data_IF_979182134054
#
_entry.id   IF_979182134054
#
_cell.length_a   1.000
_cell.length_b   1.000
_cell.length_c   1.000
_cell.angle_alpha   90.00
_cell.angle_beta   90.00
_cell.angle_gamma   90.00
#
_symmetry.space_group_name_H-M   'P 1'
#
loop_
_entity.id
_entity.type
_entity.pdbx_description
1 polymer ?
#
# COMPACT_ATOMS: atom_id res chain seq x y z
N UNK A 1 -25.64 -14.08 -38.03
CA UNK A 1 -24.55 -13.89 -38.10
C UNK A 1 -24.30 -13.12 -37.96
N UNK A 2 -23.69 -12.10 -36.39
CA UNK A 2 -23.05 -10.39 -36.33
C UNK A 2 -22.49 -11.23 -35.49
N UNK A 3 -21.19 -10.66 -35.30
CA UNK A 3 -20.09 -11.35 -34.15
C UNK A 3 -20.76 -10.21 -33.13
N UNK A 4 -20.45 -10.50 -31.97
CA UNK A 4 -20.20 -9.27 -31.05
C UNK A 4 -18.87 -9.17 -30.82
N UNK A 5 -18.25 -7.67 -31.28
CA UNK A 5 -16.97 -7.74 -31.16
C UNK A 5 -17.12 -7.21 -29.25
N UNK A 6 -15.89 -8.18 -28.77
CA UNK A 6 -16.12 -7.83 -26.95
C UNK A 6 -15.62 -6.51 -26.72
N UNK A 7 -16.50 -5.73 -25.75
CA UNK A 7 -16.20 -4.37 -25.23
C UNK A 7 -15.13 -4.74 -25.00
N UNK A 8 -13.95 -4.05 -25.50
CA UNK A 8 -12.55 -3.65 -25.03
C UNK A 8 -12.78 -3.15 -24.50
N UNK A 9 -12.44 -3.04 -23.38
CA UNK A 9 -12.02 -2.03 -21.80
C UNK A 9 -11.59 -0.67 -22.47
N UNK A 10 -11.85 0.25 -22.47
CA UNK A 10 -11.77 1.47 -22.60
C UNK A 10 -10.42 2.37 -21.68
N UNK A 11 -9.11 2.03 -21.53
CA UNK A 11 -8.66 3.30 -21.26
C UNK A 11 -8.59 4.69 -21.70
N UNK A 12 -8.96 5.19 -20.86
CA UNK A 12 -8.72 6.84 -20.88
C UNK A 12 -7.70 7.52 -19.90
N UNK A 13 -6.62 7.46 -20.72
CA UNK A 13 -5.26 8.54 -19.78
C UNK A 13 -5.32 9.63 -21.05
N UNK A 14 -5.45 10.54 -20.40
CA UNK A 14 -5.37 11.98 -21.11
C UNK A 14 -3.76 12.33 -21.32
N UNK A 15 -4.25 12.98 -20.31
CA UNK A 15 -2.91 14.31 -19.43
C UNK A 15 -1.35 13.21 -19.04
N UNK A 16 -1.30 12.48 -18.37
CA UNK A 16 -0.46 11.57 -18.34
C UNK A 16 0.24 11.06 -18.90
N UNK A 17 -0.43 10.94 -19.96
CA UNK A 17 -0.06 9.85 -21.15
C UNK A 17 0.93 10.35 -22.70
N UNK A 18 0.66 11.71 -22.36
CA UNK A 18 1.25 12.43 -23.57
C UNK A 18 2.20 13.09 -23.18
N UNK A 19 2.99 13.42 -21.75
CA UNK A 19 4.47 14.06 -21.19
C UNK A 19 5.12 12.35 -20.54
N UNK A 20 4.57 11.19 -20.36
CA UNK A 20 5.61 10.37 -20.03
C UNK A 20 5.37 9.32 -21.18
N UNK A 21 5.23 9.10 -22.11
CA UNK A 21 4.92 8.12 -22.96
C UNK A 21 6.24 8.16 -24.01
N UNK A 22 6.38 9.97 -24.57
CA UNK A 22 7.63 10.19 -25.32
C UNK A 22 9.20 9.61 -24.82
N UNK A 23 9.44 10.23 -23.62
CA UNK A 23 10.44 9.49 -22.55
C UNK A 23 10.18 8.08 -22.49
N UNK A 24 9.23 6.76 -22.24
CA UNK A 24 9.50 5.45 -22.28
C UNK A 24 10.23 5.12 -24.04
N UNK A 25 9.66 5.87 -24.89
CA UNK A 25 10.17 4.85 -26.36
C UNK A 25 11.80 5.02 -26.34
N UNK A 26 12.45 6.21 -25.59
CA UNK A 26 14.05 6.50 -25.58
C UNK A 26 14.68 5.93 -24.53
N UNK A 27 13.79 5.62 -23.58
CA UNK A 27 14.44 4.32 -22.41
C UNK A 27 14.33 3.17 -22.80
N UNK A 28 13.13 2.89 -23.50
CA UNK A 28 13.27 1.42 -24.26
C UNK A 28 13.93 1.16 -25.10
N UNK A 29 15.05 2.22 -26.09
CA UNK A 29 15.81 2.07 -27.53
C UNK A 29 16.95 2.02 -26.28
N UNK A 30 17.17 3.18 -25.71
CA UNK A 30 18.54 3.76 -24.87
C UNK A 30 19.18 2.20 -23.79
N UNK A 31 18.25 1.43 -23.13
CA UNK A 31 18.46 0.21 -22.05
C UNK A 31 18.50 -0.91 -22.90
N UNK A 32 18.39 -0.81 -24.46
CA UNK A 32 18.26 -2.06 -25.56
C UNK A 32 19.84 -1.99 -26.28
N UNK A 33 20.79 -0.85 -25.87
CA UNK A 33 21.90 -0.61 -26.31
C UNK A 33 23.12 -1.43 -26.16
N UNK A 34 24.15 -2.17 -25.95
CA UNK A 34 24.49 -3.07 -25.74
C UNK A 34 25.93 -2.33 -25.15
N UNK A 35 26.29 -2.04 -23.73
CA UNK A 35 26.90 -0.90 -23.38
C UNK A 35 26.44 0.03 -22.66
N UNK A 36 25.00 0.03 -22.47
CA UNK A 36 24.44 0.97 -21.70
C UNK A 36 23.65 0.32 -20.41
N UNK A 37 24.14 1.24 -19.27
CA UNK A 37 23.27 0.44 -18.12
C UNK A 37 21.64 0.57 -18.34
N UNK A 38 21.38 -0.89 -18.04
CA UNK A 38 19.82 -1.05 -18.10
C UNK A 38 19.31 -0.62 -16.82
N UNK A 39 19.30 0.58 -16.08
CA UNK A 39 19.18 0.72 -14.47
C UNK A 39 19.09 1.88 -14.45
N UNK A 40 18.73 2.74 -13.41
CA UNK A 40 18.68 4.06 -12.96
C UNK A 40 19.79 4.90 -13.00
N UNK A 41 20.42 4.21 -12.10
CA UNK A 41 22.31 4.87 -11.69
C UNK A 41 23.07 3.32 -11.96
N UNK A 42 24.18 3.63 -12.54
CA UNK A 42 25.60 2.55 -11.78
C UNK A 42 26.60 2.93 -11.76
N UNK A 43 27.11 2.54 -10.27
CA UNK A 43 28.34 2.93 -9.70
C UNK A 43 29.70 2.18 -10.27
N UNK A 44 30.82 3.01 -10.87
CA UNK A 44 31.92 2.71 -11.88
C UNK A 44 33.29 3.58 -10.57
N UNK A 45 33.61 2.74 -9.60
CA UNK A 45 34.87 3.51 -8.90
C UNK A 45 34.00 4.68 -8.45
N UNK A 46 34.54 5.61 -7.87
CA UNK A 46 34.13 6.95 -7.29
C UNK A 46 33.36 7.61 -8.62
N UNK A 47 33.05 7.08 -9.40
CA UNK A 47 31.66 7.79 -10.56
C UNK A 47 30.49 7.25 -10.94
N UNK A 48 29.45 7.69 -10.98
CA UNK A 48 28.16 7.09 -11.36
C UNK A 48 27.31 7.92 -12.71
N UNK A 49 27.18 6.73 -13.12
CA UNK A 49 26.54 6.70 -14.44
C UNK A 49 25.23 6.93 -14.16
N UNK A 50 24.55 8.31 -14.95
CA UNK A 50 22.90 8.14 -14.33
C UNK A 50 22.00 8.44 -15.81
N UNK A 51 21.34 7.49 -15.93
CA UNK A 51 20.52 7.10 -16.99
C UNK A 51 19.41 8.00 -17.56
N UNK A 52 18.90 8.77 -16.52
CA UNK A 52 18.42 10.28 -16.68
C UNK A 52 19.11 11.59 -17.59
N UNK A 53 20.21 11.24 -16.85
CA UNK A 53 21.36 12.04 -17.66
C UNK A 53 21.23 11.85 -19.70
N UNK A 54 21.51 10.79 -19.66
CA UNK A 54 21.52 9.89 -20.77
C UNK A 54 20.54 10.38 -21.59
N UNK A 55 19.20 10.21 -21.03
CA UNK A 55 18.15 10.85 -22.18
C UNK A 55 17.85 11.76 -21.99
N UNK A 56 18.26 13.02 -21.13
CA UNK A 56 18.35 14.40 -21.95
C UNK A 56 19.46 15.01 -22.37
N UNK A 57 20.78 14.55 -22.30
CA UNK A 57 21.62 14.24 -23.65
C UNK A 57 21.03 13.89 -24.72
N UNK A 58 20.43 12.61 -25.20
CA UNK A 58 20.22 12.14 -26.07
C UNK A 58 18.95 13.17 -27.24
N UNK A 59 17.68 13.61 -25.90
CA UNK A 59 17.25 14.67 -26.68
C UNK A 59 17.60 15.66 -27.23
N UNK A 60 18.76 16.26 -26.11
CA UNK A 60 19.63 17.85 -26.75
C UNK A 60 20.09 17.35 -28.61
N UNK A 61 20.63 15.79 -28.48
CA UNK A 61 21.25 15.75 -29.65
C UNK A 61 20.35 15.20 -30.53
N UNK A 62 18.81 16.11 -30.59
CA UNK A 62 18.22 15.76 -31.68
C UNK A 62 17.20 14.47 -31.66
N UNK A 63 17.38 13.51 -31.15
CA UNK A 63 17.28 12.24 -30.55
C UNK A 63 18.16 10.89 -31.36
N UNK A 64 19.23 11.57 -31.34
CA UNK A 64 19.96 10.94 -32.45
C UNK A 64 20.44 9.77 -31.43
N UNK A 65 19.72 8.28 -31.16
CA UNK A 65 20.23 6.71 -30.76
C UNK A 65 21.52 6.76 -31.23
N UNK A 66 22.18 6.87 -32.45
CA UNK A 66 23.55 6.11 -32.85
C UNK A 66 24.66 7.05 -32.23
N UNK A 67 24.46 8.15 -31.37
CA UNK A 67 25.05 8.74 -30.70
C UNK A 67 25.19 8.10 -29.11
N UNK A 68 24.45 7.77 -28.85
CA UNK A 68 24.33 7.38 -27.16
C UNK A 68 25.65 6.66 -26.50
N UNK A 69 26.30 6.01 -27.14
CA UNK A 69 27.60 5.58 -26.61
C UNK A 69 28.66 6.60 -26.26
N UNK A 70 28.59 7.45 -27.15
CA UNK A 70 29.38 8.91 -26.90
C UNK A 70 29.32 9.68 -25.66
N UNK A 71 27.92 9.44 -25.39
CA UNK A 71 27.33 10.12 -24.60
C UNK A 71 27.22 9.75 -23.23
N UNK A 72 27.37 8.35 -22.80
CA UNK A 72 27.80 7.28 -21.85
C UNK A 72 28.61 8.27 -20.97
N UNK A 73 30.25 8.90 -21.05
CA UNK A 73 30.75 9.40 -20.62
C UNK A 73 30.39 10.81 -19.60
N UNK A 74 29.94 11.68 -20.98
CA UNK A 74 29.01 12.96 -20.40
C UNK A 74 28.22 12.30 -19.02
N UNK A 75 27.42 11.47 -19.40
CA UNK A 75 26.16 10.49 -18.56
C UNK A 75 26.93 9.96 -16.74
N UNK A 76 28.17 10.08 -17.32
CA UNK A 76 29.05 9.83 -15.95
C UNK A 76 29.61 10.88 -15.01
N UNK A 77 29.16 11.19 -14.28
CA UNK A 77 29.60 12.26 -12.89
C UNK A 77 30.37 11.79 -11.86
N UNK A 78 30.78 12.56 -10.55
CA UNK A 78 30.56 12.60 -9.23
C UNK A 78 29.69 11.40 -8.16
N UNK A 79 29.64 10.90 -7.82
CA UNK A 79 28.44 10.66 -6.85
C UNK A 79 27.79 12.02 -6.18
N UNK A 80 28.54 12.78 -5.41
CA UNK A 80 28.03 14.08 -4.96
C UNK A 80 26.95 14.45 -6.31
N UNK A 81 27.86 15.11 -7.26
CA UNK A 81 27.15 15.28 -8.57
C UNK A 81 25.42 14.80 -8.68
N UNK A 82 25.90 13.35 -8.73
CA UNK A 82 24.69 12.93 -8.80
C UNK A 82 23.57 12.69 -7.74
N UNK A 83 23.77 12.94 -6.29
CA UNK A 83 23.00 13.41 -5.83
C UNK A 83 22.28 14.26 -5.58
N UNK A 84 23.04 15.62 -5.82
CA UNK A 84 22.98 16.71 -5.59
C UNK A 84 21.88 17.46 -7.23
N UNK A 85 22.27 17.28 -8.15
CA UNK A 85 21.94 17.61 -9.45
C UNK A 85 20.78 16.66 -10.21
N UNK A 86 21.02 15.54 -9.77
CA UNK A 86 19.74 14.38 -10.43
C UNK A 86 18.98 13.54 -9.45
N UNK A 87 19.50 13.99 -8.24
CA UNK A 87 18.55 13.65 -7.16
C UNK A 87 18.44 11.83 -7.33
N UNK A 88 20.03 11.23 -7.78
CA UNK A 88 20.10 9.70 -7.35
C UNK A 88 20.22 9.67 -5.95
N UNK A 89 19.65 8.58 -5.21
CA UNK A 89 20.08 8.27 -3.88
C UNK A 89 20.13 6.72 -3.76
N UNK A 90 21.19 6.48 -2.83
CA UNK A 90 21.55 4.18 -2.54
C UNK A 90 20.40 4.03 -2.91
N UNK A 91 19.92 3.17 -3.62
CA UNK A 91 19.06 2.10 -3.46
C UNK A 91 19.45 1.00 -2.43
N UNK A 92 18.62 0.54 -1.35
CA UNK A 92 17.08 0.83 -1.50
C UNK A 92 16.55 1.79 -0.37
N UNK A 93 17.60 2.61 0.23
CA UNK A 93 17.02 3.75 0.47
C UNK A 93 16.78 4.83 -0.06
N UNK A 94 15.74 5.86 0.91
CA UNK A 94 15.74 7.13 0.80
C UNK A 94 15.25 8.06 1.59
N UNK A 95 15.11 9.32 1.87
CA UNK A 95 15.36 10.49 2.75
C UNK A 95 13.38 10.87 3.13
N UNK A 96 13.84 10.68 4.35
CA UNK A 96 12.66 11.13 5.18
C UNK A 96 12.97 12.13 5.92
N UNK A 97 11.83 13.43 5.56
CA UNK A 97 12.24 15.09 6.70
C UNK A 97 11.22 14.82 7.77
N UNK A 98 11.75 15.24 8.85
CA UNK A 98 10.74 15.37 9.82
C UNK A 98 9.97 16.60 9.56
N UNK A 99 8.71 16.60 9.99
CA UNK A 99 7.86 17.38 9.93
C UNK A 99 8.08 18.52 10.41
N UNK A 100 8.13 18.39 11.85
CA UNK A 100 8.37 18.99 13.27
C UNK A 100 9.72 19.75 13.30
N UNK A 101 10.98 19.54 12.99
CA UNK A 101 12.41 19.65 13.19
C UNK A 101 13.15 19.94 11.83
N UNK A 102 12.24 20.00 10.93
CA UNK A 102 13.11 19.53 9.43
C UNK A 102 14.51 18.73 9.49
N UNK A 103 14.77 18.39 10.29
CA UNK A 103 15.96 17.20 10.48
C UNK A 103 15.48 15.84 9.30
N UNK A 104 16.40 15.61 8.66
CA UNK A 104 16.59 14.65 8.03
C UNK A 104 16.84 13.10 8.39
N UNK A 105 16.71 11.91 8.04
CA UNK A 105 16.82 10.93 8.12
C UNK A 105 16.85 9.99 6.74
N UNK A 106 17.98 8.80 6.62
CA UNK A 106 17.55 8.27 5.64
C UNK A 106 17.21 6.84 6.12
N UNK A 107 16.33 6.24 5.31
CA UNK A 107 15.17 5.58 5.48
C UNK A 107 15.60 4.27 4.98
N UNK A 108 15.31 2.98 5.34
CA UNK A 108 15.22 1.75 4.62
C UNK A 108 13.45 1.43 4.20
N UNK A 109 12.99 1.41 3.16
CA UNK A 109 11.75 1.32 3.42
C UNK A 109 11.50 -0.44 3.45
N UNK A 110 11.90 -0.90 2.80
CA UNK A 110 11.97 -2.69 3.47
C UNK A 110 12.48 -3.41 4.08
N UNK A 111 13.24 -2.33 5.63
CA UNK A 111 13.40 -3.34 6.64
C UNK A 111 12.64 -2.03 7.65
N UNK A 112 11.68 -1.16 7.27
CA UNK A 112 11.40 -0.04 8.02
C UNK A 112 12.04 0.23 9.19
N UNK A 113 13.33 0.76 8.89
CA UNK A 113 14.14 1.22 9.94
C UNK A 113 15.33 2.19 9.11
N UNK A 114 16.09 2.89 10.37
CA UNK A 114 16.56 4.31 9.57
C UNK A 114 18.51 4.26 9.97
N UNK A 115 18.90 4.86 9.12
CA UNK A 115 20.53 4.97 9.71
C UNK A 115 20.22 5.50 11.04
N UNK A 116 21.24 5.28 12.11
CA UNK A 116 21.49 5.62 13.29
C UNK A 116 21.76 7.36 13.32
N UNK A 117 22.54 7.99 12.66
CA UNK A 117 22.12 9.48 12.25
C UNK A 117 21.25 9.86 11.61
N UNK A 118 20.72 11.40 12.60
CA UNK A 118 20.21 12.66 12.16
C UNK A 118 20.89 13.32 11.71
N UNK A 119 20.30 13.83 10.43
CA UNK A 119 21.38 15.15 9.78
C UNK A 119 20.70 16.16 9.97
N UNK A 120 20.91 17.34 9.96
CA UNK A 120 20.31 18.49 10.23
C UNK A 120 19.55 18.98 9.59
N UNK A 121 20.49 19.04 8.12
CA UNK A 121 19.88 19.70 6.72
C UNK A 121 20.50 18.63 6.04
N UNK A 122 19.51 18.72 4.49
CA UNK A 122 20.00 18.08 3.26
C UNK A 122 21.17 17.94 2.78
N UNK A 123 22.26 18.59 3.15
CA UNK A 123 23.79 18.55 2.37
C UNK A 123 24.58 17.59 3.45
N UNK A 124 24.35 17.96 5.00
CA UNK A 124 25.05 16.44 5.67
C UNK A 124 24.47 15.11 5.27
N UNK A 125 23.05 15.25 4.96
CA UNK A 125 22.42 14.00 4.41
C UNK A 125 22.88 13.33 2.90
N UNK A 126 23.06 14.18 2.28
CA UNK A 126 23.90 14.25 1.44
C UNK A 126 25.09 13.32 1.04
N UNK A 127 25.83 14.25 2.19
CA UNK A 127 27.38 13.73 2.27
C UNK A 127 27.69 12.00 2.47
N UNK A 128 26.34 11.31 3.76
CA UNK A 128 26.54 9.57 3.91
C UNK A 128 25.62 9.58 3.05
N UNK A 129 24.66 9.72 2.21
CA UNK A 129 24.14 9.15 1.01
C UNK A 129 24.91 9.08 -0.97
N UNK A 130 26.40 9.85 -0.15
CA UNK A 130 27.33 9.66 -0.98
C UNK A 130 28.02 8.69 -0.99
N UNK A 131 28.49 8.13 0.02
CA UNK A 131 28.94 7.23 0.95
C UNK A 131 28.73 6.09 1.09
N UNK A 132 27.52 5.83 1.13
CA UNK A 132 26.44 4.83 0.69
C UNK A 132 26.34 4.21 -0.42
N UNK A 133 26.12 5.14 -1.61
CA UNK A 133 25.99 5.03 -3.12
C UNK A 133 26.97 4.41 -3.15
N UNK A 134 28.66 4.79 -3.39
CA UNK A 134 29.77 4.39 -3.05
C UNK A 134 30.00 3.14 -2.67
N UNK A 135 29.12 2.59 -1.76
CA UNK A 135 29.40 0.83 -1.18
C UNK A 135 29.71 0.93 0.33
N UNK A 136 30.03 2.56 0.42
CA UNK A 136 30.89 2.89 2.23
C UNK A 136 29.57 2.79 2.87
N UNK A 137 29.87 1.50 4.03
CA UNK A 137 28.77 1.94 5.07
C UNK A 137 28.70 3.35 6.08
N UNK A 138 28.05 3.84 6.31
CA UNK A 138 27.83 4.60 7.54
C UNK A 138 27.76 3.79 8.84
N UNK A 139 28.70 5.09 9.53
CA UNK A 139 29.39 4.38 10.85
C UNK A 139 28.32 4.93 12.21
N UNK A 140 28.05 4.25 13.08
CA UNK A 140 27.00 4.17 14.01
C UNK A 140 26.07 3.00 14.76
N UNK A 141 25.64 3.13 15.81
CA UNK A 141 25.30 1.63 16.67
C UNK A 141 23.59 1.77 15.76
N UNK A 142 23.27 0.59 15.64
CA UNK A 142 22.13 -0.03 15.41
C UNK A 142 21.52 -1.71 16.15
N UNK A 143 20.11 -1.50 16.04
CA UNK A 143 19.50 -2.36 16.42
C UNK A 143 20.23 -4.18 15.50
N UNK A 144 19.95 -3.97 14.84
CA UNK A 144 21.16 -4.83 13.44
C UNK A 144 21.93 -4.47 12.58
N UNK A 145 22.53 -4.94 12.45
CA UNK A 145 23.61 -4.83 10.73
C UNK A 145 23.21 -6.12 9.75
N UNK A 146 22.96 -4.96 8.72
CA UNK A 146 22.62 -5.96 7.27
C UNK A 146 23.41 -5.28 6.35
N UNK A 147 24.33 -6.43 5.53
CA UNK A 147 25.51 -6.32 4.68
C UNK A 147 26.43 -4.59 5.57
N UNK A 148 27.09 -5.01 6.59
CA UNK A 148 27.99 -4.50 6.69
C UNK A 148 26.97 -2.81 7.23
N UNK A 149 25.92 -2.48 7.00
CA UNK A 149 25.29 -1.51 7.52
C UNK A 149 24.28 -1.58 9.05
N UNK A 150 25.07 -1.03 9.79
CA UNK A 150 24.17 -0.72 11.02
C UNK A 150 23.15 -0.06 11.00
N UNK A 151 21.74 -0.02 11.25
CA UNK A 151 20.28 0.53 11.19
C UNK A 151 19.38 -0.14 12.61
N UNK A 152 18.61 1.15 13.10
CA UNK A 152 17.60 1.27 13.97
C UNK A 152 16.30 1.28 13.49
N UNK A 153 15.57 -0.18 13.99
CA UNK A 153 13.74 0.04 13.72
C UNK A 153 13.58 0.77 13.56
N UNK A 154 12.01 1.14 12.81
CA UNK A 154 11.24 2.20 13.57
C UNK A 154 10.61 1.58 14.60
N UNK A 155 10.20 -0.01 14.33
CA UNK A 155 9.40 -0.48 15.00
C UNK A 155 9.99 -2.13 14.88
N UNK A 156 9.78 -2.74 16.49
CA UNK A 156 10.30 -4.14 16.63
C UNK A 156 9.31 -4.78 15.86
N UNK A 157 10.03 -6.02 15.12
CA UNK A 157 9.28 -7.08 14.89
C UNK A 157 9.17 -8.02 15.85
N UNK A 158 8.11 -8.14 16.47
CA UNK A 158 6.90 -8.78 17.79
C UNK A 158 6.32 -9.01 17.40
N UNK A 159 5.35 -10.50 18.15
CA UNK A 159 3.98 -10.21 18.52
C UNK A 159 3.96 -9.80 19.49
N UNK A 160 4.73 -9.71 20.97
CA UNK A 160 4.49 -9.12 22.23
C UNK A 160 3.72 -7.65 21.76
N UNK A 161 3.85 -7.14 21.13
CA UNK A 161 3.33 -5.57 20.90
C UNK A 161 2.05 -5.52 20.65
N UNK A 162 1.39 -6.81 19.98
CA UNK A 162 0.16 -6.67 19.23
C UNK A 162 -0.72 -6.42 20.58
N UNK A 163 -2.07 -5.90 20.58
CA UNK A 163 -3.08 -5.42 21.30
C UNK A 163 -3.49 -7.24 21.77
N UNK A 164 -3.77 -7.30 22.77
CA UNK A 164 -5.29 -8.72 23.23
C UNK A 164 -6.13 -8.70 21.76
N UNK A 165 -5.59 -10.18 21.60
CA UNK A 165 -6.20 -10.71 20.73
C UNK A 165 -8.13 -11.04 21.17
N UNK A 166 -9.09 -10.20 20.38
CA UNK A 166 -10.18 -11.10 20.89
C UNK A 166 -10.87 -12.17 20.89
N UNK A 167 -11.60 -12.80 21.33
CA UNK A 167 -11.82 -14.24 21.71
C UNK A 167 -13.61 -14.18 21.60
N UNK A 168 -13.73 -15.27 20.20
CA UNK A 168 -15.04 -15.49 20.39
C UNK A 168 -15.62 -16.67 19.41
N UNK A 169 -16.33 -17.44 19.26
CA UNK A 169 -17.34 -18.54 18.32
C UNK A 169 -17.17 -18.52 17.49
N UNK A 170 -16.05 -19.02 16.69
CA UNK A 170 -16.29 -18.33 15.33
C UNK A 170 -16.47 -19.51 14.54
N UNK A 171 -17.54 -19.37 13.87
CA UNK A 171 -18.79 -20.13 12.89
C UNK A 171 -17.95 -21.05 12.35
N UNK A 172 -18.11 -22.77 12.20
CA UNK A 172 -17.44 -23.69 11.22
C UNK A 172 -18.11 -22.94 9.63
N UNK A 173 -17.34 -22.97 8.77
CA UNK A 173 -17.61 -22.42 7.26
C UNK A 173 -16.34 -23.55 6.14
N UNK A 174 -16.89 -24.11 5.38
CA UNK A 174 -15.65 -24.82 4.73
C UNK A 174 -15.44 -24.10 3.55
N UNK A 175 -13.85 -24.01 4.01
CA UNK A 175 -13.15 -23.35 2.40
C UNK A 175 -13.13 -21.73 2.71
N UNK A 176 -13.15 -21.14 3.73
CA UNK A 176 -13.19 -19.68 3.55
C UNK A 176 -11.98 -18.71 3.03
N UNK A 177 -11.93 -18.48 1.79
CA UNK A 177 -10.83 -17.95 0.86
C UNK A 177 -10.61 -16.58 1.84
N UNK A 178 -8.83 -16.47 2.28
CA UNK A 178 -8.58 -15.46 3.13
C UNK A 178 -7.35 -15.37 2.52
N UNK A 179 -7.25 -14.05 2.14
CA UNK A 179 -5.82 -13.23 2.13
C UNK A 179 -5.01 -13.22 3.34
N UNK A 180 -3.89 -13.57 2.94
CA UNK A 180 -2.74 -13.25 3.77
C UNK A 180 -1.53 -12.40 2.85
N UNK A 181 -0.43 -11.73 3.77
CA UNK A 181 0.61 -11.40 3.70
C UNK A 181 1.72 -11.90 3.07
N UNK A 182 1.43 -13.47 4.28
CA UNK A 182 2.28 -14.17 4.17
C UNK A 182 2.19 -15.51 3.59
N UNK A 183 1.04 -15.59 2.54
CA UNK A 183 0.59 -16.71 2.14
C UNK A 183 1.95 -17.41 1.08
N UNK A 184 1.97 -16.26 0.33
CA UNK A 184 3.27 -16.45 -1.22
C UNK A 184 4.22 -15.71 -0.88
N UNK A 185 4.81 -15.80 0.43
CA UNK A 185 5.74 -15.61 0.95
C UNK A 185 6.50 -16.48 1.95
N UNK A 186 8.29 -16.74 1.19
CA UNK A 186 9.05 -18.00 2.06
C UNK A 186 9.96 -16.94 2.84
N UNK A 187 10.22 -17.62 3.97
CA UNK A 187 11.33 -17.67 4.76
C UNK A 187 13.12 -17.10 4.10
N UNK A 188 13.54 -16.02 4.13
CA UNK A 188 14.81 -16.33 3.46
C UNK A 188 15.96 -15.84 5.14
N UNK A 189 16.98 -16.76 5.00
CA UNK A 189 17.90 -16.18 6.48
C UNK A 189 18.57 -14.60 5.60
N UNK A 190 19.01 -13.98 6.70
CA UNK A 190 20.00 -12.81 6.66
C UNK A 190 19.32 -11.48 6.85
N UNK A 191 18.11 -11.57 7.42
CA UNK A 191 17.68 -10.27 8.10
C UNK A 191 17.59 -10.72 9.80
N UNK A 192 18.53 -10.25 10.67
CA UNK A 192 18.37 -10.94 12.17
C UNK A 192 17.34 -10.95 12.61
N UNK A 193 16.78 -9.32 12.62
CA UNK A 193 15.63 -9.11 13.59
C UNK A 193 14.18 -10.12 13.74
N UNK A 194 14.50 -10.63 11.93
CA UNK A 194 13.39 -11.97 12.31
C UNK A 194 13.97 -13.09 11.71
N UNK A 195 13.57 -14.15 12.71
CA UNK A 195 14.02 -15.45 13.15
C UNK A 195 13.02 -16.50 11.72
N UNK A 196 13.52 -17.02 12.02
CA UNK A 196 12.60 -18.14 10.84
C UNK A 196 11.49 -18.87 12.09
N UNK A 197 11.66 -18.89 12.51
CA UNK A 197 10.54 -19.03 14.49
C UNK A 197 9.90 -18.07 14.65
N UNK A 198 10.16 -17.15 14.85
CA UNK A 198 9.27 -15.29 14.55
C UNK A 198 8.84 -15.25 12.89
N UNK A 199 8.73 -15.57 11.98
CA UNK A 199 8.22 -15.92 10.66
C UNK A 199 6.78 -17.19 10.40
N UNK A 200 7.22 -17.78 11.10
CA UNK A 200 6.10 -18.95 10.90
C UNK A 200 5.11 -18.80 12.06
N UNK A 201 5.57 -17.96 13.53
CA UNK A 201 4.81 -17.53 14.07
C UNK A 201 3.79 -16.37 14.11
N UNK A 202 4.55 -15.39 13.24
CA UNK A 202 3.71 -14.60 12.69
C UNK A 202 2.68 -15.21 11.15
N UNK A 203 3.06 -15.99 10.40
CA UNK A 203 2.34 -16.16 9.78
C UNK A 203 1.18 -17.05 9.63
N UNK A 204 1.66 -18.31 11.47
CA UNK A 204 0.53 -18.90 11.64
C UNK A 204 -0.47 -18.16 12.20
N UNK A 205 -0.22 -16.83 13.25
CA UNK A 205 -1.00 -16.27 13.52
C UNK A 205 -2.32 -15.39 12.61
N UNK A 206 -1.31 -14.77 11.27
CA UNK A 206 -2.33 -14.08 10.63
C UNK A 206 -3.24 -14.93 9.35
N UNK A 207 -2.58 -16.33 9.47
CA UNK A 207 -3.53 -17.38 8.76
C UNK A 207 -5.12 -17.87 9.74
N UNK A 208 -4.73 -17.89 11.06
CA UNK A 208 -5.75 -18.48 11.56
C UNK A 208 -6.58 -17.23 12.44
N UNK A 209 -6.15 -15.99 11.86
CA UNK A 209 -6.68 -14.33 12.41
C UNK A 209 -7.56 -14.83 11.00
N UNK A 210 -6.98 -14.43 10.23
CA UNK A 210 -7.94 -13.94 8.50
C UNK A 210 -9.00 -14.84 8.35
N UNK A 211 -9.00 -16.38 8.68
CA UNK A 211 -9.80 -17.60 8.41
C UNK A 211 -10.91 -17.59 9.41
N UNK A 212 -10.22 -17.22 10.74
CA UNK A 212 -11.86 -16.81 11.26
C UNK A 212 -12.62 -15.87 11.14
N UNK A 213 -12.25 -14.60 10.49
CA UNK A 213 -13.03 -13.22 9.96
C UNK A 213 -13.41 -13.57 8.60
N UNK A 214 -12.90 -14.43 7.72
CA UNK A 214 -13.65 -14.98 6.64
C UNK A 214 -14.19 -15.91 6.90
N UNK A 215 -14.70 -16.80 7.57
CA UNK A 215 -15.36 -17.59 8.30
C UNK A 215 -16.95 -16.93 8.88
N UNK A 216 -16.21 -16.28 9.66
CA UNK A 216 -17.34 -15.09 10.49
C UNK A 216 -18.29 -14.32 9.49
N UNK A 217 -17.10 -13.56 8.22
CA UNK A 217 -17.79 -13.20 7.28
C UNK A 217 -18.99 -13.64 6.37
N UNK A 218 -18.15 -14.81 6.16
CA UNK A 218 -19.06 -15.50 4.93
C UNK A 218 -20.21 -16.32 5.89
N UNK A 219 -20.44 -16.72 7.28
CA UNK A 219 -21.30 -16.80 7.89
C UNK A 219 -22.51 -15.58 8.12
N UNK A 220 -21.83 -14.70 8.19
CA UNK A 220 -22.94 -12.90 8.22
C UNK A 220 -23.40 -12.91 6.74
N UNK A 221 -22.58 -13.61 5.75
CA UNK A 221 -23.33 -13.12 4.50
C UNK A 221 -24.85 -13.79 4.17
N UNK A 222 -25.14 -14.84 5.39
CA UNK A 222 -26.18 -16.04 5.14
C UNK A 222 -27.58 -14.85 5.26
N UNK A 223 -29.01 -15.16 4.01
CA UNK A 223 -30.09 -14.57 3.98
C UNK A 223 -30.62 -14.14 5.54
N UNK A 224 -30.53 -15.34 6.19
CA UNK A 224 -30.87 -15.24 7.85
C UNK A 224 -30.61 -14.57 9.01
N UNK A 225 -29.24 -13.97 8.38
CA UNK A 225 -28.48 -12.68 9.47
C UNK A 225 -29.27 -11.55 9.15
N UNK A 226 -29.45 -11.39 7.47
CA UNK A 226 -29.97 -9.87 7.26
C UNK A 226 -30.99 -9.62 7.59
N UNK A 227 -31.74 -10.97 7.70
CA UNK A 227 -33.50 -10.85 7.89
C UNK A 227 -33.76 -10.95 9.71
N UNK A 228 -32.32 -11.11 10.23
CA UNK A 228 -32.75 -10.89 11.57
C UNK A 228 -32.00 -9.31 12.07
N UNK A 229 -31.27 -9.19 11.52
CA UNK A 229 -30.14 -7.78 11.35
C UNK A 229 -31.59 -6.62 11.32
N UNK A 230 -31.63 -6.62 9.81
CA UNK A 230 -32.16 -5.20 9.45
C UNK A 230 -33.60 -5.01 10.22
N UNK A 231 -34.69 -5.47 10.81
CA UNK A 231 -35.47 -5.16 11.67
C UNK A 231 -35.16 -4.36 12.55
N UNK A 232 -33.71 -5.20 13.64
CA UNK A 232 -33.37 -4.38 14.28
C UNK A 232 -32.08 -3.16 14.41
N UNK A 233 -32.33 -2.49 13.06
CA UNK A 233 -31.19 -1.62 12.40
C UNK A 233 -30.97 -0.41 13.51
N UNK A 234 -31.63 -0.31 14.31
CA UNK A 234 -32.02 1.07 15.35
C UNK A 234 -31.75 0.98 16.49
N UNK A 235 -31.20 -0.38 17.00
CA UNK A 235 -30.31 -0.49 18.30
C UNK A 235 -29.39 -0.65 17.87
N UNK A 236 -28.74 -0.08 17.17
CA UNK A 236 -27.01 -0.49 16.57
C UNK A 236 -26.51 1.54 16.98
N UNK A 237 -27.75 2.21 17.46
CA UNK A 237 -27.45 3.86 17.59
C UNK A 237 -26.75 4.57 16.49
N UNK A 238 -27.08 4.44 14.97
CA UNK A 238 -26.43 5.03 13.92
C UNK A 238 -26.96 6.03 13.82
N UNK A 239 -27.36 6.61 14.16
CA UNK A 239 -27.77 8.48 14.82
C UNK A 239 -26.09 9.30 14.83
N UNK A 240 -25.28 8.76 15.53
CA UNK A 240 -24.11 8.74 15.54
C UNK A 240 -22.93 9.29 14.09
N UNK A 241 -23.71 8.76 13.13
CA UNK A 241 -22.55 8.76 11.77
C UNK A 241 -23.61 10.21 11.12
N UNK A 242 -24.47 11.09 11.65
CA UNK A 242 -24.55 12.41 11.37
C UNK A 242 -23.59 13.18 11.89
N UNK A 243 -22.92 12.82 13.29
CA UNK A 243 -21.83 13.69 13.71
C UNK A 243 -20.47 13.73 13.14
N UNK A 244 -20.44 12.63 11.84
CA UNK A 244 -19.08 12.29 11.51
C UNK A 244 -18.73 13.40 10.00
N UNK A 245 -20.05 13.86 9.43
CA UNK A 245 -20.32 14.64 8.47
C UNK A 245 -19.53 15.79 8.71
N UNK A 246 -18.23 16.14 7.93
CA UNK A 246 -18.10 17.70 7.93
C UNK A 246 -18.34 18.23 6.41
N UNK A 247 -18.61 17.49 5.81
CA UNK A 247 -18.76 18.62 4.12
C UNK A 247 -19.64 17.99 3.18
N UNK A 248 -20.71 18.94 2.78
CA UNK A 248 -22.01 18.33 2.25
C UNK A 248 -22.04 19.21 0.89
N UNK A 249 -20.88 19.58 -0.08
CA UNK A 249 -21.52 20.37 -1.03
C UNK A 249 -21.61 19.45 -2.36
N UNK A 250 -21.52 18.23 -2.32
CA UNK A 250 -21.79 17.30 -3.52
C UNK A 250 -22.92 16.46 -3.60
N UNK A 251 -24.15 16.76 -2.70
CA UNK A 251 -25.31 15.08 -2.41
C UNK A 251 -26.28 15.62 -3.85
N UNK A 252 -26.75 15.16 -4.81
CA UNK A 252 -28.06 15.31 -5.49
C UNK A 252 -29.37 15.24 -4.90
N UNK A 253 -30.15 16.12 -4.27
CA UNK A 253 -31.14 15.66 -3.76
C UNK A 253 -32.38 14.88 -4.46
N UNK A 254 -32.25 14.54 -5.84
CA UNK A 254 -33.22 13.75 -6.10
C UNK A 254 -33.24 12.39 -5.91
N UNK A 255 -31.85 11.93 -5.32
CA UNK A 255 -31.44 10.50 -5.20
C UNK A 255 -32.39 10.08 -3.56
N UNK A 256 -32.27 11.38 -2.90
CA UNK A 256 -33.01 11.58 -1.42
C UNK A 256 -33.41 10.46 -1.09
N UNK A 257 -35.10 10.85 -1.93
CA UNK A 257 -36.18 9.93 -1.86
C UNK A 257 -35.77 8.37 -2.09
N UNK A 258 -34.86 8.07 -2.91
CA UNK A 258 -35.11 6.95 -3.47
C UNK A 258 -34.22 5.64 -2.58
N UNK A 259 -33.47 6.78 -1.91
CA UNK A 259 -32.50 5.69 -0.90
C UNK A 259 -33.38 5.96 0.50
N UNK A 260 -34.46 6.58 0.83
CA UNK A 260 -35.46 6.43 1.94
C UNK A 260 -36.23 5.17 1.66
N UNK A 261 -36.85 4.96 0.63
CA UNK A 261 -37.83 4.12 -0.01
C UNK A 261 -36.72 2.90 -0.02
N UNK A 262 -35.72 2.81 -0.47
CA UNK A 262 -35.01 1.34 -0.59
C UNK A 262 -34.75 0.81 0.92
N UNK A 263 -34.22 1.61 2.07
CA UNK A 263 -33.88 1.45 3.03
C UNK A 263 -34.83 1.97 4.09
N UNK A 264 -36.22 1.86 4.08
CA UNK A 264 -37.33 2.38 5.48
C UNK A 264 -36.48 1.96 7.09
N UNK A 265 -35.94 1.16 6.92
CA UNK A 265 -35.46 0.67 8.24
C UNK A 265 -34.15 1.94 8.94
N UNK A 266 -33.73 2.24 8.37
CA UNK A 266 -32.88 3.66 8.45
C UNK A 266 -33.52 5.26 8.65
N UNK A 267 -34.45 4.87 8.54
CA UNK A 267 -35.56 6.03 9.01
C UNK A 267 -34.99 6.95 10.22
N UNK A 268 -33.95 7.08 11.03
CA UNK A 268 -33.41 7.85 12.29
C UNK A 268 -32.16 8.28 11.48
N UNK A 269 -31.76 8.49 10.32
CA UNK A 269 -31.10 8.83 9.59
C UNK A 269 -31.31 10.01 8.46
N UNK A 270 -30.86 10.67 8.35
CA UNK A 270 -30.84 12.06 7.19
C UNK A 270 -30.90 11.56 5.31
N UNK A 271 -31.54 11.39 4.68
CA UNK A 271 -31.61 10.84 3.35
C UNK A 271 -29.83 10.94 3.19
N UNK A 272 -29.57 12.39 3.33
CA UNK A 272 -28.11 12.84 2.99
C UNK A 272 -26.86 11.95 3.38
N UNK A 273 -27.12 11.62 4.81
CA UNK A 273 -25.99 10.50 5.29
C UNK A 273 -26.17 9.24 5.06
N UNK A 274 -27.67 8.55 4.50
CA UNK A 274 -27.92 7.01 3.96
C UNK A 274 -27.11 7.57 2.53
N UNK A 275 -27.52 8.34 1.60
CA UNK A 275 -26.54 8.64 0.19
C UNK A 275 -25.15 8.35 0.81
N UNK A 276 -24.82 9.36 1.58
CA UNK A 276 -23.19 9.42 1.38
C UNK A 276 -22.50 8.26 2.29
N UNK A 277 -23.14 7.99 2.98
CA UNK A 277 -22.74 6.64 3.46
C UNK A 277 -22.44 5.15 2.58
N UNK A 278 -24.07 5.34 1.70
CA UNK A 278 -23.77 4.30 0.45
C UNK A 278 -22.53 4.35 0.00
N UNK A 279 -22.19 6.20 -1.31
CA UNK A 279 -21.23 6.41 -1.89
C UNK A 279 -19.93 6.19 -1.38
N UNK A 280 -19.65 6.03 -0.24
CA UNK A 280 -18.25 5.40 0.52
C UNK A 280 -18.37 4.10 0.66
N UNK A 281 -19.42 3.39 0.77
CA UNK A 281 -19.67 2.01 0.79
C UNK A 281 -19.39 1.01 -0.91
N UNK A 282 -19.80 1.87 -2.16
CA UNK A 282 -19.65 2.06 -3.21
C UNK A 282 -17.92 2.48 -3.86
N UNK A 283 -17.47 2.98 -2.79
CA UNK A 283 -15.58 3.22 -3.07
C UNK A 283 -16.22 4.25 -4.56
N UNK A 284 -16.89 5.54 -3.90
CA UNK A 284 -17.54 6.73 -5.47
C UNK A 284 -17.62 6.18 -7.00
N UNK A 285 -17.76 5.20 -6.97
CA UNK A 285 -18.77 4.59 -8.41
C UNK A 285 -20.12 5.14 -8.15
N UNK A 286 -20.56 6.36 -8.91
CA UNK A 286 -21.46 6.50 -9.34
C UNK A 286 -22.69 5.47 -9.49
N UNK A 287 -23.09 4.31 -9.08
CA UNK A 287 -24.06 3.40 -9.18
C UNK A 287 -25.36 3.92 -8.70
N UNK A 288 -26.47 3.40 -9.69
CA UNK A 288 -28.08 3.95 -9.32
C UNK A 288 -28.24 3.47 -7.68
N UNK A 289 -29.13 3.98 -7.15
CA UNK A 289 -29.65 3.62 -5.80
C UNK A 289 -30.43 1.70 -6.13
N UNK A 290 -29.22 1.26 -5.35
CA UNK A 290 -29.94 -0.18 -5.39
C UNK A 290 -29.59 -1.03 -3.87
N UNK A 291 -30.92 -1.83 -3.29
CA UNK A 291 -30.66 -2.39 -1.99
C UNK A 291 -29.80 -3.49 -1.62
N UNK A 292 -28.65 -3.20 -0.97
CA UNK A 292 -27.93 -4.44 -0.71
C UNK A 292 -27.65 -4.46 0.65
N UNK A 293 -27.69 -5.91 1.09
CA UNK A 293 -27.88 -6.31 2.66
C UNK A 293 -26.91 -6.10 3.16
N UNK A 294 -25.65 -6.18 2.50
CA UNK A 294 -24.59 -5.73 3.54
C UNK A 294 -24.15 -4.21 3.57
N UNK A 295 -24.91 -3.78 3.08
CA UNK A 295 -24.46 -1.70 3.42
C UNK A 295 -24.99 -1.83 4.74
N UNK A 296 -25.78 -2.39 5.41
CA UNK A 296 -26.15 -2.27 6.76
C UNK A 296 -24.48 -2.94 7.52
N UNK A 297 -23.78 -3.79 7.43
CA UNK A 297 -22.56 -3.93 7.98
C UNK A 297 -21.50 -2.72 7.95
N UNK A 298 -21.12 -2.00 6.90
CA UNK A 298 -20.93 -0.76 6.93
C UNK A 298 -21.50 0.41 7.96
N UNK A 299 -22.23 0.34 7.90
CA UNK A 299 -22.79 1.57 8.82
C UNK A 299 -22.87 1.50 9.95
N UNK A 300 -22.46 -0.26 10.63
CA UNK A 300 -22.46 -0.53 12.33
C UNK A 300 -20.84 -0.13 12.29
N UNK A 301 -20.15 -1.23 11.33
CA UNK A 301 -18.38 -0.88 11.68
C UNK A 301 -18.16 0.75 11.20
N UNK A 302 -18.97 1.90 10.36
CA UNK A 302 -18.16 3.10 10.48
C UNK A 302 -18.68 4.00 11.45
N UNK A 303 -19.71 3.18 12.58
CA UNK A 303 -19.40 3.75 14.03
C UNK A 303 -18.51 3.82 14.86
N UNK A 304 -17.69 3.06 14.42
CA UNK A 304 -16.39 2.56 15.79
C UNK A 304 -15.26 3.00 14.77
N UNK A 305 -15.10 3.13 13.22
CA UNK A 305 -14.11 3.20 12.59
C UNK A 305 -13.67 4.62 12.71
N UNK A 306 -12.38 5.21 13.29
CA UNK A 306 -11.53 6.25 13.32
C UNK A 306 -11.23 6.59 11.78
N UNK A 307 -10.80 5.84 10.69
CA UNK A 307 -10.59 6.34 9.67
C UNK A 307 -11.31 5.49 8.59
N UNK A 308 -12.23 5.91 7.97
CA UNK A 308 -13.05 4.82 7.07
C UNK A 308 -11.91 4.52 5.77
N UNK A 309 -10.89 5.69 5.21
CA UNK A 309 -9.90 5.50 4.27
C UNK A 309 -9.04 4.25 4.57
N UNK A 310 -8.39 3.67 5.34
CA UNK A 310 -7.95 2.84 5.61
C UNK A 310 -8.45 1.46 6.52
N UNK A 311 -9.63 2.00 6.89
CA UNK A 311 -10.29 0.36 7.77
C UNK A 311 -11.05 0.09 6.56
N UNK A 312 -11.53 -1.41 6.92
CA UNK A 312 -12.38 -2.06 6.46
C UNK A 312 -13.90 -2.05 7.29
N UNK A 313 -14.82 -0.97 7.08
CA UNK A 313 -15.77 -0.83 7.85
C UNK A 313 -16.77 -2.26 7.74
N UNK A 314 -17.21 -2.76 6.53
CA UNK A 314 -17.76 -3.74 6.54
C UNK A 314 -17.46 -4.95 7.08
N UNK A 315 -16.22 -5.06 7.53
CA UNK A 315 -15.35 -6.23 8.07
C UNK A 315 -15.80 -6.32 9.73
N UNK A 316 -15.34 -5.07 9.82
CA UNK A 316 -15.70 -4.60 11.45
C UNK A 316 -17.34 -4.99 11.55
N UNK A 317 -18.03 -4.25 10.81
CA UNK A 317 -19.42 -4.30 11.34
C UNK A 317 -20.18 -5.74 11.16
N UNK A 318 -19.63 -6.64 10.33
CA UNK A 318 -19.79 -8.24 10.13
C UNK A 318 -19.73 -8.61 11.75
N UNK A 319 -18.39 -8.47 12.14
CA UNK A 319 -17.81 -8.88 13.34
C UNK A 319 -18.70 -8.23 14.97
N UNK A 320 -19.29 -7.06 14.49
CA UNK A 320 -20.15 -6.53 15.53
C UNK A 320 -21.52 -7.44 15.76
N UNK A 321 -21.98 -7.21 14.15
CA UNK A 321 -23.71 -7.72 14.07
C UNK A 321 -23.28 -9.20 14.63
N UNK A 322 -21.97 -10.43 14.43
CA UNK A 322 -22.10 -11.53 15.03
C UNK A 322 -21.89 -11.45 16.33
N UNK A 323 -21.17 -10.60 17.03
CA UNK A 323 -21.31 -10.50 18.79
C UNK A 323 -22.74 -10.44 19.17
N UNK A 324 -23.30 -9.31 18.25
CA UNK A 324 -24.62 -9.24 18.76
C UNK A 324 -25.60 -9.99 18.47
N UNK A 325 -25.50 -10.86 17.90
CA UNK A 325 -26.72 -11.85 17.45
C UNK A 325 -26.61 -12.98 18.39
N UNK A 326 -25.13 -13.54 18.46
CA UNK A 326 -24.80 -14.84 19.81
C UNK A 326 -25.18 -13.80 20.76
N UNK A 327 -25.40 -12.60 21.26
CA UNK A 327 -26.01 -12.18 22.46
C UNK A 327 -25.71 -11.32 23.25
N UNK A 328 -24.55 -10.86 22.49
CA UNK A 328 -23.57 -9.35 23.46
C UNK A 328 -24.53 -8.33 23.54
N UNK A 329 -24.51 -7.76 24.25
CA UNK A 329 -24.62 -6.02 24.41
C UNK A 329 -24.66 -5.25 23.20
N UNK A 330 -24.99 -3.92 23.18
CA UNK A 330 -24.93 -2.82 21.80
C UNK A 330 -23.27 -2.56 22.10
N UNK A 331 -23.13 -2.51 23.55
CA UNK A 331 -21.91 -1.64 23.82
C UNK A 331 -20.90 -2.61 23.63
N UNK A 332 -20.80 -4.08 24.60
CA UNK A 332 -19.50 -5.26 24.06
C UNK A 332 -19.83 -5.26 22.55
N UNK A 333 -20.40 -5.23 21.93
CA UNK A 333 -20.16 -6.07 20.68
C UNK A 333 -19.48 -5.12 20.06
N UNK A 334 -19.59 -3.54 19.94
CA UNK A 334 -19.10 -2.27 19.63
C UNK A 334 -17.63 -2.30 20.09
N UNK A 335 -17.59 -2.64 21.45
CA UNK A 335 -15.97 -2.87 22.09
C UNK A 335 -15.07 -4.01 21.43
N UNK A 336 -15.64 -5.30 21.18
CA UNK A 336 -15.37 -6.52 20.82
C UNK A 336 -15.00 -5.79 18.93
N UNK A 337 -15.76 -5.38 18.52
CA UNK A 337 -15.33 -4.59 16.97
C UNK A 337 -14.32 -4.04 17.22
N UNK A 338 -14.41 -2.55 17.78
CA UNK A 338 -13.15 -1.89 17.59
C UNK A 338 -11.49 -2.77 18.36
N UNK A 339 -11.44 -3.61 19.31
CA UNK A 339 -10.66 -4.76 19.40
C UNK A 339 -10.15 -5.26 18.76
N UNK A 340 -10.72 -5.68 18.21
CA UNK A 340 -10.45 -6.54 16.91
C UNK A 340 -9.93 -5.67 15.77
N UNK A 341 -10.77 -4.59 15.17
CA UNK A 341 -10.36 -3.85 14.35
C UNK A 341 -8.31 -3.49 14.84
N UNK A 342 -8.47 -3.10 15.84
CA UNK A 342 -7.13 -2.58 16.09
C UNK A 342 -6.09 -3.73 16.12
N UNK A 343 -6.62 -5.16 16.67
CA UNK A 343 -5.96 -6.26 16.34
C UNK A 343 -5.10 -6.76 14.74
N UNK A 344 -6.47 -6.78 14.31
CA UNK A 344 -6.36 -7.11 12.61
C UNK A 344 -5.50 -6.03 12.13
N UNK A 345 -5.13 -4.76 12.09
CA UNK A 345 -4.56 -3.73 11.81
C UNK A 345 -3.37 -3.79 12.18
N UNK A 346 -2.97 -4.18 13.54
CA UNK A 346 -1.77 -4.64 13.87
C UNK A 346 -1.08 -5.69 13.62
N UNK A 347 -1.40 -7.04 13.72
CA UNK A 347 -1.24 -8.02 13.29
C UNK A 347 -0.74 -7.84 11.45
N UNK A 348 -1.85 -7.24 10.93
CA UNK A 348 -2.21 -7.46 9.15
C UNK A 348 -0.58 -6.39 8.81
N UNK A 349 0.01 -5.28 9.90
CA UNK A 349 0.76 -4.38 9.66
C UNK A 349 2.41 -4.81 9.70
N UNK A 350 2.33 -5.87 10.93
CA UNK A 350 3.27 -7.09 11.40
C UNK A 350 3.78 -7.85 9.85
N UNK A 351 2.72 -8.31 9.64
CA UNK A 351 2.56 -9.47 8.43
C UNK A 351 3.32 -8.80 7.03
N UNK A 352 2.67 -7.70 6.94
CA UNK A 352 2.76 -7.06 5.98
C UNK A 352 4.30 -6.58 5.99
N UNK A 353 4.72 -6.27 6.96
CA UNK A 353 6.74 -5.67 7.17
C UNK A 353 7.20 -7.10 7.10
N UNK A 354 7.33 -8.10 7.32
CA UNK A 354 7.69 -8.93 7.34
C UNK A 354 7.57 -9.46 5.95
N UNK A 355 6.59 -9.90 5.13
CA UNK A 355 6.69 -10.06 3.94
C UNK A 355 7.24 -9.29 3.22
N UNK A 356 7.58 -7.83 3.28
CA UNK A 356 8.33 -7.10 2.20
C UNK A 356 9.79 -6.96 2.98
N UNK A 357 9.71 -7.21 4.19
CA UNK A 357 11.78 -7.48 4.73
C UNK A 357 11.35 -9.01 3.84
N UNK A 358 11.24 -10.28 3.75
CA UNK A 358 11.68 -11.34 2.98
C UNK A 358 11.70 -11.22 1.52
N UNK A 359 10.46 -10.14 1.25
CA UNK A 359 10.81 -10.49 -0.47
C UNK A 359 11.82 -9.53 -0.82
N UNK A 360 12.68 -8.57 0.28
CA UNK A 360 13.77 -7.84 0.05
C UNK A 360 14.76 -8.79 0.28
N UNK A 361 14.84 -9.24 1.11
CA UNK A 361 16.32 -10.30 1.19
C UNK A 361 16.31 -11.35 -0.11
N UNK A 362 15.58 -11.65 -0.32
CA UNK A 362 15.35 -12.93 -1.24
C UNK A 362 15.96 -11.92 -2.22
N UNK A 363 15.69 -10.86 -3.28
CA UNK A 363 15.56 -10.17 -4.46
C UNK A 363 17.05 -9.97 -4.39
N UNK A 364 17.66 -9.02 -2.75
CA UNK A 364 18.69 -8.57 -2.64
C UNK A 364 19.66 -9.88 -2.56
N UNK A 365 19.84 -10.62 -2.28
CA UNK A 365 20.92 -12.01 -2.36
C UNK A 365 21.03 -12.59 -3.74
N UNK A 366 19.97 -12.06 -4.96
CA UNK A 366 20.23 -12.22 -6.18
C UNK A 366 21.14 -10.71 -7.09
N UNK A 367 21.08 -9.72 -6.59
CA UNK A 367 21.74 -8.69 -7.09
C UNK A 367 23.25 -8.45 -7.09
N UNK A 368 23.60 -8.13 -7.99
CA UNK A 368 24.89 -8.36 -7.90
C UNK A 368 26.15 -7.17 -8.11
N UNK A 369 25.57 -5.83 -7.69
CA UNK A 369 26.17 -4.46 -7.36
C UNK A 369 25.43 -3.21 -6.79
N UNK A 370 26.50 -2.50 -6.86
CA UNK A 370 26.03 -1.37 -6.35
C UNK A 370 25.02 -0.22 -7.49
N UNK A 371 23.76 -0.83 -8.13
CA UNK A 371 22.95 -0.15 -9.14
C UNK A 371 21.74 0.25 -8.45
N UNK A 372 21.14 1.02 -9.06
CA UNK A 372 19.99 1.12 -8.90
C UNK A 372 18.84 0.13 -9.56
N UNK A 373 17.26 0.58 -9.33
CA UNK A 373 16.46 -0.04 -10.11
C UNK A 373 16.42 -0.37 -11.09
N UNK A 374 16.28 -1.43 -12.07
CA UNK A 374 16.28 -1.21 -13.24
C UNK A 374 15.44 -0.66 -14.15
N UNK A 375 15.42 0.60 -15.55
CA UNK A 375 14.48 0.90 -16.01
C UNK A 375 13.55 0.34 -16.43
N UNK A 376 12.16 0.94 -15.92
CA UNK A 376 10.64 0.14 -16.14
C UNK A 376 10.00 1.56 -17.19
N UNK A 377 9.30 0.94 -18.36
CA UNK A 377 8.44 1.77 -19.00
C UNK A 377 7.11 1.57 -18.74
N UNK A 378 6.05 2.36 -18.73
CA UNK A 378 4.93 2.34 -18.08
C UNK A 378 4.02 0.81 -19.35
N UNK A 379 4.95 0.74 -20.24
CA UNK A 379 4.75 -0.62 -21.33
C UNK A 379 5.22 -1.90 -20.74
N UNK A 380 6.45 -1.86 -19.93
CA UNK A 380 6.55 -3.05 -19.43
C UNK A 380 5.59 -3.29 -17.95
N UNK A 381 5.34 -2.39 -16.95
CA UNK A 381 4.07 -2.57 -16.22
C UNK A 381 2.46 -3.33 -16.77
N UNK A 382 2.32 -2.63 -18.07
CA UNK A 382 1.24 -3.38 -18.65
C UNK A 382 1.37 -4.50 -19.05
N UNK A 383 2.53 -5.21 -19.55
CA UNK A 383 3.23 -6.50 -19.86
C UNK A 383 3.05 -7.28 -18.80
N UNK A 384 3.52 -6.92 -17.42
CA UNK A 384 3.50 -7.15 -16.27
C UNK A 384 2.15 -7.50 -15.68
N UNK A 385 1.65 -6.64 -15.71
CA UNK A 385 0.16 -6.96 -15.58
C UNK A 385 -0.89 -7.92 -16.19
N UNK A 386 -0.61 -8.12 -17.47
CA UNK A 386 -1.06 -8.99 -18.80
C UNK A 386 -0.55 -10.21 -18.46
N UNK A 387 0.61 -10.48 -17.73
CA UNK A 387 1.15 -11.72 -17.31
C UNK A 387 0.77 -12.06 -15.90
N UNK A 388 0.38 -11.61 -14.69
CA UNK A 388 -0.01 -11.72 -13.56
C UNK A 388 -1.77 -11.48 -13.97
N UNK A 389 -2.43 -11.69 -15.06
CA UNK A 389 -3.61 -11.30 -15.04
C UNK A 389 -4.14 -10.22 -14.20
N UNK A 390 -3.42 -9.31 -13.54
CA UNK A 390 -4.00 -7.88 -12.85
C UNK A 390 -4.53 -7.03 -13.78
N UNK A 391 -5.71 -6.05 -13.40
CA UNK A 391 -6.48 -4.92 -13.93
C UNK A 391 -6.43 -3.98 -13.83
N UNK A 392 -6.09 -3.45 -12.01
CA UNK A 392 -5.87 -2.57 -11.58
C UNK A 392 -4.16 -1.99 -11.13
N UNK A 393 -4.26 -0.67 -11.88
CA UNK A 393 -2.88 0.49 -11.67
C UNK A 393 -3.37 1.05 -10.83
N UNK A 394 -2.71 1.38 -9.55
CA UNK A 394 -2.78 2.40 -8.86
C UNK A 394 -1.41 3.38 -9.31
N UNK A 395 -1.71 4.68 -9.80
CA UNK A 395 -0.71 5.49 -9.92
C UNK A 395 -0.82 6.94 -8.38
N UNK A 396 0.24 6.70 -8.23
CA UNK A 396 0.08 7.50 -6.99
C UNK A 396 1.14 9.11 -7.28
N UNK A 397 0.81 10.26 -7.85
CA UNK A 397 1.11 11.74 -7.76
C UNK A 397 2.09 12.18 -6.60
N UNK A 398 2.98 12.08 -6.54
CA UNK A 398 3.48 12.93 -5.42
C UNK A 398 3.81 14.30 -6.07
N UNK A 399 2.74 14.91 -5.34
CA UNK A 399 3.16 16.92 -5.93
C UNK A 399 4.27 17.24 -5.29
N UNK A 400 5.54 17.46 -5.71
CA UNK A 400 6.21 18.59 -5.38
C UNK A 400 5.63 19.71 -5.05
N UNK A 401 5.20 20.33 -4.38
CA UNK A 401 5.28 21.64 -4.51
C UNK A 401 6.71 22.70 -3.96
#
# INVERSE_FOLDING_TARGET
MSREVPAGRFFCMDEFHNHHMNDDVIRERLRSIDGIPGVSYQVYGDNVFVFEKLVQLVKQNGHNLATALDLVPQATMTASEAIEEWSVFPAPYSREINNTDHSQAIYHPYFNAYLPRKYPDRDACNADATRLLLGNPVEGEGDFVYRGQSMILRQPFTLDRLPPRPEWDVPVYENPGAYTHLWNTDFVSGFAPVSESLFNEVKSAEWEWNHAIAATCAYMGNPECFASLWPRAGEFGLEQLELKSSDVDELDPEYHQQFQAIYPELSMLSPAAIQRAYDEYCESMWEYPERCDGFLYHLIGSTVSSNVSRDNPEKTGRLIAHAWLTGASVEDAYRFGSEAQQFDTALSGLAYQVSVAMKFVAGDSAAAGNEGHPISTLSDTFRQMRKVSSTLLTATQNGRK
#
